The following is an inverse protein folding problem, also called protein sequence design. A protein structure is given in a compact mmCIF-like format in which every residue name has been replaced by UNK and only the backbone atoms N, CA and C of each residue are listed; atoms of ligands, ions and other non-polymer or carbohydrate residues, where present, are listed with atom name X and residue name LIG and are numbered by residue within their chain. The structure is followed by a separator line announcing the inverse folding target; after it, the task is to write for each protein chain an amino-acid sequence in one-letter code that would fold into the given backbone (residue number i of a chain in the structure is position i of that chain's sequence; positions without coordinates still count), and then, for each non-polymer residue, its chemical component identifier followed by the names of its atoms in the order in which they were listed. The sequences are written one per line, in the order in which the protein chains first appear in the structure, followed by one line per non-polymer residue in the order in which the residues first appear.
data_IF_709162429641
#
_entry.id   IF_709162429641
#
_cell.length_a   1.000
_cell.length_b   1.000
_cell.length_c   1.000
_cell.angle_alpha   90.00
_cell.angle_beta   90.00
_cell.angle_gamma   90.00
#
_symmetry.space_group_name_H-M   'P 1'
#
loop_
_entity.id
_entity.type
_entity.pdbx_description
1 polymer ?
#
# COMPACT_ATOMS: atom_id res chain seq x y z
N UNK A 1 5.46 -13.13 -31.18
CA UNK A 1 4.91 -14.36 -30.86
C UNK A 1 5.64 -14.31 -29.42
N UNK A 2 5.40 -14.52 -28.69
CA UNK A 2 5.88 -14.90 -27.34
C UNK A 2 6.37 -15.98 -27.06
N UNK A 3 7.39 -16.29 -26.58
CA UNK A 3 7.90 -17.61 -26.08
C UNK A 3 7.47 -18.70 -25.41
N UNK A 4 7.58 -19.92 -25.65
CA UNK A 4 6.77 -20.75 -24.76
C UNK A 4 6.88 -20.63 -23.58
N UNK A 5 8.53 -19.94 -22.98
CA UNK A 5 9.02 -19.95 -21.53
C UNK A 5 7.92 -19.13 -20.91
N UNK A 6 7.71 -17.80 -21.75
CA UNK A 6 7.07 -16.70 -21.11
C UNK A 6 5.60 -16.42 -21.12
N UNK A 7 5.30 -17.71 -22.05
CA UNK A 7 3.82 -18.14 -22.05
C UNK A 7 3.71 -18.44 -20.61
N UNK A 8 3.97 -19.71 -20.43
CA UNK A 8 4.26 -20.45 -19.38
C UNK A 8 4.44 -19.61 -17.86
N UNK A 9 5.53 -18.24 -17.82
CA UNK A 9 6.02 -17.71 -16.76
C UNK A 9 4.58 -16.65 -16.33
N UNK A 10 3.86 -16.07 -17.47
CA UNK A 10 3.29 -15.23 -17.37
C UNK A 10 1.75 -15.89 -16.92
N UNK A 11 1.36 -17.44 -17.32
CA UNK A 11 0.40 -18.59 -16.97
C UNK A 11 0.46 -18.96 -15.71
N UNK A 12 1.73 -18.97 -15.02
CA UNK A 12 1.80 -19.37 -13.58
C UNK A 12 2.64 -18.35 -12.51
N UNK A 13 2.87 -17.38 -12.44
CA UNK A 13 3.35 -16.01 -12.07
C UNK A 13 2.73 -16.08 -11.18
N UNK A 14 0.99 -15.46 -11.28
CA UNK A 14 0.31 -15.70 -10.00
C UNK A 14 -0.06 -16.71 -9.02
N UNK A 15 0.72 -17.63 -8.86
CA UNK A 15 -0.06 -19.21 -8.22
C UNK A 15 1.86 -19.21 -7.86
N UNK A 16 2.90 -18.72 -8.28
CA UNK A 16 3.74 -18.90 -7.88
C UNK A 16 4.61 -18.57 -6.65
N UNK A 17 4.83 -19.85 -5.50
CA UNK A 17 5.51 -18.55 -4.20
C UNK A 17 6.53 -17.98 -4.53
N UNK A 18 6.88 -17.23 -3.65
CA UNK A 18 8.28 -16.52 -3.49
C UNK A 18 9.74 -17.33 -3.63
N UNK A 19 9.38 -18.58 -2.83
CA UNK A 19 10.63 -19.49 -3.17
C UNK A 19 10.94 -19.95 -4.86
N UNK A 20 9.98 -20.21 -5.42
CA UNK A 20 9.97 -21.19 -6.70
C UNK A 20 10.65 -19.49 -7.32
N UNK A 21 9.90 -18.48 -7.70
CA UNK A 21 10.46 -17.38 -8.14
C UNK A 21 11.78 -16.99 -7.89
N UNK A 22 12.10 -17.28 -6.43
CA UNK A 22 13.90 -17.09 -6.43
C UNK A 22 14.79 -18.29 -6.70
N UNK A 23 14.40 -19.70 -7.02
CA UNK A 23 15.01 -20.33 -7.86
C UNK A 23 15.08 -20.42 -9.33
N UNK A 24 13.31 -20.06 -9.31
CA UNK A 24 13.40 -20.07 -10.99
C UNK A 24 13.80 -18.76 -11.87
N UNK A 25 14.29 -17.61 -11.55
CA UNK A 25 15.06 -16.55 -11.63
C UNK A 25 16.89 -16.38 -10.62
N UNK A 26 17.05 -17.05 -10.10
CA UNK A 26 18.37 -16.94 -9.79
C UNK A 26 18.25 -15.86 -8.54
N UNK A 27 17.59 -16.12 -7.56
CA UNK A 27 17.58 -14.73 -7.16
C UNK A 27 17.98 -15.38 -5.83
N UNK A 28 18.83 -14.44 -4.89
CA UNK A 28 18.53 -14.96 -3.30
C UNK A 28 17.44 -14.18 -2.51
N UNK A 29 17.21 -13.10 -2.83
CA UNK A 29 16.28 -12.10 -2.38
C UNK A 29 15.33 -11.66 -3.02
N UNK A 30 14.15 -12.24 -3.68
CA UNK A 30 13.15 -11.44 -4.80
C UNK A 30 12.17 -10.07 -4.16
N UNK A 31 12.67 -9.59 -2.71
CA UNK A 31 12.36 -8.83 -2.47
C UNK A 31 13.65 -7.02 -2.71
N UNK A 32 14.65 -7.49 -3.02
CA UNK A 32 15.71 -6.82 -3.55
C UNK A 32 15.39 -6.32 -4.85
N UNK A 33 14.67 -7.23 -5.66
CA UNK A 33 13.96 -6.62 -7.06
C UNK A 33 13.25 -5.19 -7.07
N UNK A 34 13.83 -4.38 -8.35
CA UNK A 34 13.14 -3.02 -8.53
C UNK A 34 11.42 -3.28 -7.91
N UNK A 35 11.28 -4.28 -8.83
CA UNK A 35 9.77 -4.20 -8.64
C UNK A 35 9.01 -4.30 -7.53
N UNK A 36 9.64 -5.56 -6.15
CA UNK A 36 9.40 -5.55 -5.10
C UNK A 36 9.76 -4.12 -4.20
N UNK A 37 10.49 -3.55 -4.29
CA UNK A 37 11.21 -1.92 -3.97
C UNK A 37 9.87 -0.65 -4.44
N UNK A 38 9.59 -0.99 -5.49
CA UNK A 38 8.52 -0.14 -5.54
C UNK A 38 6.70 -0.55 -4.61
N UNK A 39 6.72 -1.88 -5.01
CA UNK A 39 5.40 -2.07 -3.86
C UNK A 39 5.74 -1.86 -2.60
N UNK A 40 6.50 -2.15 -1.54
CA UNK A 40 6.99 -1.59 -0.94
C UNK A 40 7.13 0.03 -0.40
N UNK A 41 7.83 0.73 -1.45
CA UNK A 41 7.29 2.32 -1.04
C UNK A 41 6.26 2.82 -1.40
N UNK A 42 4.99 1.77 -2.62
CA UNK A 42 3.37 1.99 -2.42
C UNK A 42 2.93 1.88 -1.20
N UNK A 43 3.74 0.98 -0.70
CA UNK A 43 2.81 0.00 0.62
C UNK A 43 3.20 1.16 1.68
N UNK A 44 4.05 1.95 1.82
CA UNK A 44 4.51 2.56 2.99
C UNK A 44 3.74 3.63 2.62
N UNK A 45 3.69 4.19 1.63
CA UNK A 45 2.69 5.76 1.44
C UNK A 45 1.44 5.46 1.47
N UNK A 46 0.70 3.92 1.58
CA UNK A 46 -1.05 4.05 1.33
C UNK A 46 -1.13 3.88 2.68
N UNK A 47 0.33 2.83 3.69
CA UNK A 47 0.19 2.86 5.25
C UNK A 47 0.18 3.84 6.01
N UNK A 48 1.16 4.84 5.29
CA UNK A 48 1.16 6.32 6.44
C UNK A 48 -0.54 6.99 6.40
N UNK A 49 -1.02 6.89 4.83
CA UNK A 49 -1.92 7.58 4.86
C UNK A 49 -3.28 7.13 5.62
N UNK A 50 -3.69 5.60 5.22
CA UNK A 50 -4.54 4.84 5.90
C UNK A 50 -4.13 4.99 7.56
N UNK A 51 -3.39 5.09 7.91
CA UNK A 51 -2.59 5.35 9.48
C UNK A 51 -3.36 6.65 10.01
N UNK A 52 -3.00 7.92 9.19
CA UNK A 52 -3.67 9.09 9.61
C UNK A 52 -4.82 8.86 9.55
N UNK A 53 -6.03 8.63 8.25
CA UNK A 53 -6.89 8.33 8.65
C UNK A 53 -8.10 7.59 9.48
N UNK A 54 -6.66 6.62 9.69
CA UNK A 54 -7.22 5.22 11.16
C UNK A 54 -7.66 6.23 12.56
N UNK A 55 -6.68 7.72 12.85
CA UNK A 55 -7.20 8.10 13.81
C UNK A 55 -7.87 9.35 13.91
N UNK A 56 -8.34 9.44 13.03
CA UNK A 56 -9.64 10.62 12.85
C UNK A 56 -10.99 10.55 13.75
N UNK A 57 -11.23 9.36 14.00
CA UNK A 57 -12.31 8.88 14.94
C UNK A 57 -11.94 9.31 16.34
N UNK A 58 -10.75 8.86 17.03
CA UNK A 58 -10.14 8.77 18.08
C UNK A 58 -10.19 10.86 18.61
N UNK A 59 -9.36 11.20 17.37
CA UNK A 59 -9.30 12.64 17.37
C UNK A 59 -10.78 13.48 17.58
N UNK A 60 -11.40 13.16 16.95
CA UNK A 60 -12.98 13.72 17.21
C UNK A 60 -13.39 13.17 18.31
N UNK A 61 -13.54 12.62 18.58
CA UNK A 61 -14.16 11.93 20.12
C UNK A 61 -13.06 12.53 21.18
N UNK A 62 -11.82 13.04 20.88
CA UNK A 62 -11.19 13.85 21.93
C UNK A 62 -11.88 15.70 21.70
N UNK A 63 -12.56 15.76 21.14
CA UNK A 63 -13.05 17.19 20.68
C UNK A 63 -12.43 18.09 19.67
N UNK A 64 -11.72 17.59 18.86
CA UNK A 64 -10.93 18.00 18.10
C UNK A 64 -11.32 18.93 17.14
N UNK A 65 -11.39 19.97 16.30
CA UNK A 65 -12.28 20.16 14.91
C UNK A 65 -11.43 19.75 13.70
N UNK A 66 -12.26 19.80 12.47
CA UNK A 66 -11.82 19.19 11.38
C UNK A 66 -10.25 20.13 10.83
N UNK A 67 -10.12 21.24 11.06
CA UNK A 67 -8.88 21.86 10.09
C UNK A 67 -8.15 21.71 12.00
N UNK A 68 -7.96 21.25 12.91
CA UNK A 68 -7.16 21.30 13.98
C UNK A 68 -6.61 19.64 13.58
N UNK A 69 -7.54 18.65 12.68
CA UNK A 69 -6.83 17.39 12.81
C UNK A 69 -6.52 17.04 11.11
N UNK A 70 -7.38 18.34 10.46
CA UNK A 70 -6.06 18.46 8.89
C UNK A 70 -4.35 18.57 9.13
N UNK A 71 -4.59 19.53 10.24
CA UNK A 71 -3.25 19.95 10.39
C UNK A 71 -2.18 19.53 11.33
N UNK A 72 -3.03 18.17 12.64
CA UNK A 72 -2.33 17.44 13.52
C UNK A 72 -1.75 16.59 12.16
N UNK A 73 -2.56 15.86 11.49
CA UNK A 73 -2.32 14.66 10.51
C UNK A 73 -1.52 15.26 9.11
N UNK A 74 -1.39 16.37 8.76
CA UNK A 74 -0.65 17.20 7.99
C UNK A 74 -1.52 16.22 6.47
N UNK A 75 -3.09 16.35 6.57
CA UNK A 75 -3.88 16.06 5.50
C UNK A 75 -4.31 17.38 5.00
N UNK A 76 -4.89 17.53 3.76
CA UNK A 76 -6.16 18.00 3.54
C UNK A 76 -7.55 18.15 4.28
N UNK A 77 -7.78 19.65 4.46
CA UNK A 77 -9.55 19.30 5.34
C UNK A 77 -10.40 18.38 4.38
N UNK A 78 -10.25 18.34 3.08
CA UNK A 78 -11.50 17.41 2.35
C UNK A 78 -10.93 15.66 2.78
N UNK A 79 -9.69 15.72 2.80
CA UNK A 79 -9.77 14.49 2.81
C UNK A 79 -10.00 14.27 4.63
N UNK A 80 -9.93 14.82 5.55
CA UNK A 80 -10.41 14.53 6.80
C UNK A 80 -12.07 14.31 6.56
N UNK A 81 -12.78 15.45 5.98
CA UNK A 81 -13.99 15.38 5.84
C UNK A 81 -14.64 14.23 5.15
N UNK A 82 -13.99 13.57 4.18
CA UNK A 82 -14.29 12.70 3.48
C UNK A 82 -14.25 11.27 4.35
N UNK A 83 -13.24 11.20 5.04
CA UNK A 83 -12.83 10.23 6.42
C UNK A 83 -14.15 10.15 7.08
N UNK A 84 -14.55 11.21 8.06
CA UNK A 84 -15.58 11.51 8.81
C UNK A 84 -16.92 11.17 8.47
N UNK A 85 -17.16 11.61 6.58
CA UNK A 85 -18.70 10.76 6.13
C UNK A 85 -18.81 9.51 5.86
N UNK A 86 -17.34 8.74 5.54
CA UNK A 86 -17.45 7.43 5.58
C UNK A 86 -16.86 6.19 6.69
N UNK A 87 -17.29 7.24 8.17
CA UNK A 87 -17.46 6.53 9.66
C UNK A 87 -19.41 5.85 9.82
N UNK A 88 -20.17 6.85 8.83
CA UNK A 88 -21.53 7.04 8.94
C UNK A 88 -22.30 5.53 7.61
#
# INVERSE_FOLDING_TARGET
MLNLLETIVLAKLPQMSRQELEAMFGVDDLRKTRFAQELIEEGEQRGEIKGKLQTIPRLLGKGFSVEEIADILQLDIEQVRQAIANLN
#
